data_IF_378201353268
#
_entry.id   IF_378201353268
#
_cell.length_a   1.000
_cell.length_b   1.000
_cell.length_c   1.000
_cell.angle_alpha   90.00
_cell.angle_beta   90.00
_cell.angle_gamma   90.00
#
_symmetry.space_group_name_H-M   'P 1'
#
loop_
_entity.id
_entity.type
_entity.pdbx_description
1 polymer ?
#
# COMPACT_ATOMS: atom_id res chain seq x y z
N UNK A 1 -11.50 0.41 -21.85
CA UNK A 1 -10.68 -0.30 -22.66
C UNK A 1 -8.92 -0.35 -21.96
N UNK A 2 -7.98 -1.35 -21.66
CA UNK A 2 -7.18 -2.06 -21.39
C UNK A 2 -5.78 -0.71 -21.44
N UNK A 3 -6.05 -0.34 -20.11
CA UNK A 3 -4.03 -0.09 -19.47
C UNK A 3 -3.29 -0.91 -19.07
N UNK A 4 -3.67 -2.15 -18.91
CA UNK A 4 -3.56 -3.54 -18.39
C UNK A 4 -2.00 -4.17 -19.14
N UNK A 5 -2.17 -3.66 -20.33
CA UNK A 5 -1.10 -3.99 -21.43
C UNK A 5 0.40 -3.87 -21.25
N UNK A 6 0.64 -2.69 -20.90
CA UNK A 6 1.69 -1.95 -21.28
C UNK A 6 3.02 -2.05 -19.85
N UNK A 7 2.46 -2.64 -18.41
CA UNK A 7 3.41 -3.16 -17.61
C UNK A 7 3.73 -4.54 -17.90
N UNK A 8 2.86 -5.36 -18.16
CA UNK A 8 3.32 -6.88 -18.33
C UNK A 8 4.57 -6.91 -20.16
N UNK A 9 4.88 -5.65 -20.24
CA UNK A 9 5.81 -5.88 -21.31
C UNK A 9 7.14 -5.34 -21.50
N UNK A 10 7.29 -5.05 -20.30
CA UNK A 10 8.96 -4.60 -19.82
C UNK A 10 9.10 -5.77 -18.95
N UNK A 11 8.73 -6.58 -18.49
CA UNK A 11 9.33 -7.56 -17.47
C UNK A 11 9.76 -8.52 -18.39
N UNK A 12 9.35 -9.21 -19.90
CA UNK A 12 9.54 -10.03 -21.16
C UNK A 12 11.03 -9.45 -21.57
N UNK A 13 11.33 -8.13 -21.69
CA UNK A 13 12.55 -7.55 -22.27
C UNK A 13 13.98 -8.29 -21.49
N UNK A 14 13.72 -7.88 -20.16
CA UNK A 14 15.04 -8.69 -19.15
C UNK A 14 15.40 -9.51 -19.26
N UNK A 15 14.43 -10.97 -20.00
CA UNK A 15 15.05 -12.08 -20.26
C UNK A 15 14.90 -12.77 -21.28
N UNK A 16 15.56 -11.70 -22.05
CA UNK A 16 15.47 -12.43 -23.84
C UNK A 16 16.73 -11.92 -24.04
N UNK A 17 17.97 -11.19 -23.40
CA UNK A 17 19.17 -10.59 -23.39
C UNK A 17 20.47 -11.72 -23.25
N UNK A 18 20.16 -13.39 -22.49
CA UNK A 18 20.89 -14.21 -22.11
C UNK A 18 21.02 -15.30 -22.87
N UNK A 19 20.36 -15.41 -24.21
CA UNK A 19 20.14 -16.36 -25.06
C UNK A 19 21.06 -16.05 -26.21
N UNK A 20 21.53 -15.61 -26.27
CA UNK A 20 23.13 -16.17 -27.63
C UNK A 20 24.60 -16.14 -27.04
N UNK A 21 24.50 -17.15 -26.71
CA UNK A 21 26.08 -17.59 -26.82
C UNK A 21 26.29 -19.44 -26.84
N UNK A 22 26.33 -19.86 -27.92
CA UNK A 22 26.15 -21.56 -28.15
C UNK A 22 28.29 -21.95 -28.43
N UNK A 23 28.20 -23.26 -27.82
CA UNK A 23 29.28 -23.80 -26.38
C UNK A 23 30.41 -24.12 -26.78
N UNK A 24 31.14 -24.02 -26.14
CA UNK A 24 33.38 -24.59 -25.97
C UNK A 24 33.09 -25.88 -25.43
N UNK A 25 33.05 -26.72 -25.55
CA UNK A 25 33.67 -28.14 -25.11
C UNK A 25 34.57 -28.01 -24.00
N UNK A 26 34.26 -28.29 -22.75
CA UNK A 26 35.32 -28.79 -21.49
C UNK A 26 35.00 -29.50 -20.60
N UNK A 27 35.34 -30.66 -20.03
CA UNK A 27 34.81 -31.52 -19.23
C UNK A 27 34.25 -31.08 -18.22
N UNK A 28 33.16 -32.70 -18.18
CA UNK A 28 32.54 -32.40 -16.93
C UNK A 28 33.06 -32.46 -15.89
N UNK A 29 33.45 -31.96 -15.07
CA UNK A 29 34.04 -32.28 -13.36
C UNK A 29 32.77 -32.02 -12.50
N UNK A 30 32.52 -32.58 -11.71
CA UNK A 30 31.22 -33.08 -10.81
C UNK A 30 30.83 -31.84 -10.32
N UNK A 31 29.54 -31.16 -9.95
CA UNK A 31 29.35 -29.92 -9.49
C UNK A 31 29.35 -30.56 -7.88
N UNK A 32 30.53 -30.13 -7.79
CA UNK A 32 30.26 -30.06 -6.27
C UNK A 32 29.24 -29.16 -5.18
N UNK A 33 29.12 -30.05 -4.90
CA UNK A 33 27.05 -29.16 -3.82
C UNK A 33 27.55 -27.96 -3.30
N UNK A 34 27.70 -26.89 -3.47
CA UNK A 34 28.17 -25.87 -3.09
C UNK A 34 26.84 -25.56 -1.80
N UNK A 35 26.82 -26.14 -1.03
CA UNK A 35 25.77 -25.90 0.56
C UNK A 35 25.74 -24.51 0.00
N UNK A 36 24.04 -23.29 -0.05
CA UNK A 36 23.86 -22.65 -0.24
C UNK A 36 24.58 -21.59 1.34
N UNK A 37 25.58 -20.81 1.90
CA UNK A 37 25.81 -20.19 2.43
C UNK A 37 24.60 -20.00 3.32
N UNK A 38 24.65 -20.52 5.09
CA UNK A 38 23.86 -19.76 5.62
C UNK A 38 22.92 -18.55 5.48
N UNK A 39 22.02 -18.78 4.90
CA UNK A 39 21.27 -17.44 4.94
C UNK A 39 21.34 -16.38 6.16
N UNK A 40 22.09 -15.23 6.54
CA UNK A 40 22.04 -14.97 7.38
C UNK A 40 20.61 -14.28 7.90
N UNK A 41 19.78 -14.80 9.14
CA UNK A 41 18.34 -14.87 8.97
C UNK A 41 18.14 -13.36 9.37
N UNK A 42 17.60 -12.33 8.18
CA UNK A 42 17.55 -11.24 8.49
C UNK A 42 16.41 -11.09 9.77
N UNK A 43 16.23 -10.57 10.41
CA UNK A 43 15.33 -10.46 11.71
C UNK A 43 14.17 -10.14 11.26
N UNK A 44 12.77 -10.66 11.44
CA UNK A 44 11.90 -10.41 10.87
C UNK A 44 11.39 -9.06 11.30
N UNK A 45 10.91 -8.41 10.70
CA UNK A 45 10.35 -7.14 10.95
C UNK A 45 9.10 -7.02 11.11
N UNK A 46 8.84 -7.02 12.85
CA UNK A 46 7.41 -7.86 13.36
C UNK A 46 6.18 -6.01 13.16
N UNK A 47 6.97 -5.39 13.05
CA UNK A 47 6.26 -3.56 12.50
C UNK A 47 5.67 -3.95 11.09
N UNK A 48 6.12 -4.93 9.98
CA UNK A 48 5.08 -4.88 9.10
C UNK A 48 4.19 -6.19 9.12
N UNK A 49 4.40 -7.16 9.61
CA UNK A 49 3.91 -8.40 9.91
C UNK A 49 2.62 -8.09 11.14
N UNK A 50 2.60 -6.66 11.78
CA UNK A 50 1.17 -6.36 12.70
C UNK A 50 0.78 -5.12 11.81
N UNK A 51 1.56 -4.59 10.60
CA UNK A 51 0.52 -3.91 9.87
C UNK A 51 0.05 -4.75 8.92
N UNK A 52 0.15 -5.64 8.40
CA UNK A 52 -0.09 -6.90 7.87
C UNK A 52 -1.78 -7.39 8.53
N UNK A 53 -1.66 -7.46 9.71
CA UNK A 53 -2.88 -7.81 10.47
C UNK A 53 -3.66 -6.87 10.74
N UNK A 54 -3.30 -5.69 10.96
CA UNK A 54 -4.14 -4.14 11.13
C UNK A 54 -4.86 -4.27 9.67
N UNK A 55 -4.21 -4.15 8.48
CA UNK A 55 -4.78 -4.19 7.22
C UNK A 55 -5.98 -5.55 6.94
N UNK A 56 -5.46 -6.18 7.29
CA UNK A 56 -6.86 -7.77 7.01
C UNK A 56 -7.79 -7.67 8.24
N UNK A 57 -8.10 -6.92 9.27
CA UNK A 57 -8.72 -6.57 10.14
C UNK A 57 -9.82 -5.15 9.87
N UNK A 58 -8.76 -4.03 9.01
CA UNK A 58 -9.37 -3.09 8.35
C UNK A 58 -10.30 -3.37 7.08
N UNK A 59 -9.65 -4.39 6.49
CA UNK A 59 -10.62 -5.07 5.17
C UNK A 59 -11.85 -5.94 5.88
N UNK A 60 -11.61 -6.82 6.66
CA UNK A 60 -12.79 -7.61 7.20
C UNK A 60 -13.85 -6.25 7.66
N UNK A 61 -13.40 -5.20 8.33
CA UNK A 61 -14.41 -4.17 8.74
C UNK A 61 -14.98 -3.41 7.96
N UNK A 62 -13.95 -3.14 6.77
CA UNK A 62 -14.91 -2.69 5.32
C UNK A 62 -15.54 -3.12 4.79
N UNK A 63 -15.42 -4.84 4.98
CA UNK A 63 -16.68 -5.83 4.02
C UNK A 63 -17.62 -6.01 4.96
N UNK A 64 -17.51 -5.87 5.94
CA UNK A 64 -18.78 -5.56 6.93
C UNK A 64 -19.74 -4.41 7.37
N UNK A 65 -19.18 -2.92 6.99
CA UNK A 65 -19.49 -2.45 6.49
C UNK A 65 -20.51 -1.71 5.29
N UNK A 66 -19.74 -2.43 4.30
CA UNK A 66 -20.53 -2.00 2.92
C UNK A 66 -20.98 -3.59 2.54
N UNK A 67 -20.75 -4.21 2.60
CA UNK A 67 -21.34 -5.77 2.33
C UNK A 67 -22.93 -6.34 2.80
N UNK A 68 -23.25 -5.38 3.13
CA UNK A 68 -24.71 -5.51 3.81
C UNK A 68 -25.47 -7.26 3.75
N UNK A 69 -25.24 -7.80 4.65
CA UNK A 69 -25.67 -9.79 4.79
C UNK A 69 -25.61 -10.10 3.59
N UNK A 70 -24.29 -11.53 3.73
CA UNK A 70 -24.11 -12.37 2.66
C UNK A 70 -25.28 -12.83 1.64
N UNK A 71 -24.76 -12.74 0.34
CA UNK A 71 -24.99 -13.62 -0.61
C UNK A 71 -23.69 -14.49 -0.81
N UNK A 72 -22.12 -14.51 0.25
CA UNK A 72 -21.33 -14.65 0.37
C UNK A 72 -21.09 -15.71 1.64
N UNK A 73 -20.61 -17.47 1.37
CA UNK A 73 -20.50 -18.16 1.81
C UNK A 73 -19.78 -17.69 3.42
N UNK A 74 -20.17 -17.92 4.22
CA UNK A 74 -19.32 -17.61 5.96
C UNK A 74 -17.82 -17.99 5.66
N UNK A 75 -17.60 -18.82 5.01
CA UNK A 75 -16.15 -19.43 5.07
C UNK A 75 -15.52 -18.56 4.18
N UNK A 76 -15.63 -18.31 2.88
CA UNK A 76 -15.09 -17.31 2.33
C UNK A 76 -14.60 -15.77 2.74
N UNK A 77 -15.60 -15.28 4.06
CA UNK A 77 -15.20 -14.59 4.74
C UNK A 77 -13.65 -14.38 5.60
N UNK A 78 -13.77 -15.66 5.97
CA UNK A 78 -12.55 -15.89 7.17
C UNK A 78 -11.24 -15.66 6.32
N UNK A 79 -11.05 -15.92 5.19
CA UNK A 79 -9.71 -15.99 4.61
C UNK A 79 -8.94 -14.81 4.26
N UNK A 80 -8.28 -13.97 4.39
CA UNK A 80 -7.65 -12.86 3.89
C UNK A 80 -7.52 -12.22 2.55
N UNK A 81 -7.47 -14.09 1.74
CA UNK A 81 -7.95 -13.63 0.27
C UNK A 81 -9.16 -13.12 -0.06
N UNK A 82 -10.21 -14.02 0.18
CA UNK A 82 -11.63 -13.41 0.68
C UNK A 82 -12.01 -12.58 0.92
N UNK A 83 -11.86 -12.17 1.74
CA UNK A 83 -11.90 -10.31 2.10
C UNK A 83 -11.81 -9.62 1.15
N UNK A 84 -10.20 -9.90 0.19
CA UNK A 84 -9.97 -8.84 -0.70
C UNK A 84 -10.81 -8.79 -1.87
N UNK A 85 -11.11 -10.39 -2.38
CA UNK A 85 -12.37 -10.23 -3.30
C UNK A 85 -13.65 -10.10 -3.16
N UNK A 86 -14.06 -10.27 -2.04
CA UNK A 86 -15.03 -9.63 -1.40
C UNK A 86 -15.22 -7.78 -1.69
N UNK A 87 -14.12 -7.64 -1.03
CA UNK A 87 -14.04 -5.75 -1.18
C UNK A 87 -13.82 -5.27 -2.26
N UNK A 88 -13.11 -5.97 -3.38
CA UNK A 88 -13.40 -5.70 -4.69
C UNK A 88 -14.82 -5.37 -5.55
N UNK A 89 -15.66 -6.82 -5.01
CA UNK A 89 -16.83 -6.85 -5.55
C UNK A 89 -17.93 -5.60 -4.96
N UNK A 90 -17.54 -5.34 -3.87
CA UNK A 90 -18.26 -4.28 -3.22
C UNK A 90 -18.10 -3.09 -3.69
N UNK A 91 -16.75 -2.91 -4.08
CA UNK A 91 -16.32 -1.74 -4.84
C UNK A 91 -16.83 -1.46 -6.11
N UNK A 92 -16.98 -2.31 -6.79
CA UNK A 92 -17.60 -2.32 -8.25
C UNK A 92 -18.77 -1.60 -7.88
N UNK A 93 -20.23 -2.17 -7.14
CA UNK A 93 -21.21 -1.87 -7.00
C UNK A 93 -21.66 -0.72 -6.14
N UNK A 94 -20.47 0.24 -5.99
CA UNK A 94 -21.26 1.18 -5.30
C UNK A 94 -20.03 2.08 -5.35
N UNK A 95 -19.83 3.89 -5.74
CA UNK A 95 -18.97 4.35 -5.60
C UNK A 95 -18.60 5.33 -4.79
N UNK A 96 -19.20 4.81 -3.22
CA UNK A 96 -18.94 5.08 -2.36
C UNK A 96 -17.68 4.24 -1.61
N UNK A 97 -18.43 2.90 -2.05
CA UNK A 97 -17.25 1.85 -1.50
C UNK A 97 -16.26 1.79 -2.05
N UNK A 98 -16.12 2.17 -3.52
CA UNK A 98 -15.07 1.85 -4.03
C UNK A 98 -13.81 3.31 -3.26
N UNK A 99 -14.51 4.79 -3.64
CA UNK A 99 -13.99 5.39 -2.67
C UNK A 99 -13.58 5.16 -0.94
N UNK A 100 -14.73 4.29 -0.63
CA UNK A 100 -13.54 4.03 0.76
C UNK A 100 -12.85 2.95 0.40
N UNK A 101 -12.64 2.54 -0.13
CA UNK A 101 -11.54 1.41 -0.06
C UNK A 101 -10.44 1.74 -1.12
N UNK A 102 -10.56 2.30 -1.56
CA UNK A 102 -9.32 3.21 -2.24
C UNK A 102 -8.25 4.20 -0.90
N UNK A 103 -9.18 4.60 -0.75
CA UNK A 103 -8.80 5.56 0.71
C UNK A 103 -8.04 4.68 2.26
N UNK A 104 -8.59 3.45 1.90
CA UNK A 104 -7.85 2.52 2.65
C UNK A 104 -6.86 1.92 2.39
N UNK A 105 -6.81 1.41 1.66
CA UNK A 105 -5.62 0.86 0.74
C UNK A 105 -4.27 1.99 0.54
N UNK A 106 -4.60 3.51 0.10
CA UNK A 106 -4.06 3.85 -0.16
C UNK A 106 -3.26 4.99 1.02
N UNK A 107 -4.09 4.50 2.44
CA UNK A 107 -3.75 4.81 3.96
C UNK A 107 -2.92 3.96 4.48
N UNK A 108 -3.04 2.37 4.32
CA UNK A 108 -2.43 1.83 4.44
C UNK A 108 -0.83 1.10 3.62
N UNK A 109 -0.94 2.05 2.38
CA UNK A 109 0.41 2.02 1.57
C UNK A 109 1.18 2.72 2.38
N UNK A 110 0.57 4.42 2.90
CA UNK A 110 1.79 5.29 3.40
C UNK A 110 2.21 4.82 4.80
N UNK A 111 1.53 3.86 5.63
CA UNK A 111 1.52 3.45 6.51
C UNK A 111 3.01 2.13 6.49
N UNK A 112 2.98 1.43 6.04
CA UNK A 112 3.81 0.38 5.49
C UNK A 112 5.01 1.31 4.57
N UNK A 113 4.78 2.46 4.28
CA UNK A 113 6.06 3.40 3.21
C UNK A 113 6.83 4.11 4.62
N UNK A 114 5.93 4.46 5.61
CA UNK A 114 6.42 4.92 6.98
C UNK A 114 7.31 4.03 7.53
N UNK A 115 6.82 2.94 7.88
CA UNK A 115 7.80 1.65 8.58
C UNK A 115 8.62 1.09 7.76
N UNK A 116 8.41 1.86 6.23
CA UNK A 116 9.72 0.68 5.63
C UNK A 116 11.36 2.11 5.59
N UNK A 117 10.83 3.54 5.79
CA UNK A 117 11.80 4.42 5.89
C UNK A 117 11.59 5.26 4.51
N UNK A 118 10.70 5.03 3.74
CA UNK A 118 10.31 5.73 2.58
C UNK A 118 9.22 6.55 2.64
N UNK A 119 8.47 6.85 3.75
CA UNK A 119 7.15 7.18 3.34
C UNK A 119 6.86 8.77 4.27
N UNK A 120 8.45 9.53 4.22
CA UNK A 120 8.11 10.88 4.27
C UNK A 120 8.08 11.60 3.04
N UNK A 121 8.68 10.93 1.66
CA UNK A 121 8.25 11.57 0.52
C UNK A 121 7.14 11.01 0.10
N UNK A 122 6.67 10.17 0.43
CA UNK A 122 5.17 9.58 0.22
C UNK A 122 4.06 10.96 1.01
N UNK A 123 4.22 11.00 2.22
CA UNK A 123 3.09 11.91 2.67
C UNK A 123 3.38 13.48 2.22
N UNK A 124 4.68 13.78 1.25
CA UNK A 124 5.18 15.01 0.73
C UNK A 124 4.03 14.90 -0.45
N UNK A 125 3.91 13.91 -1.14
CA UNK A 125 3.37 14.01 -2.37
C UNK A 125 1.65 14.45 -2.34
N UNK A 126 1.39 14.15 -1.26
CA UNK A 126 -0.18 14.56 -0.91
C UNK A 126 -0.25 15.82 -0.51
N UNK A 127 -1.22 16.69 -1.24
CA UNK A 127 -1.84 17.79 -1.02
C UNK A 127 -2.17 18.09 1.13
N UNK A 128 -1.78 18.79 1.30
CA UNK A 128 -2.56 19.46 2.15
C UNK A 128 -3.79 19.37 2.48
N UNK A 129 -5.16 18.88 3.24
CA UNK A 129 -6.14 19.17 2.93
C UNK A 129 -7.01 20.61 3.87
N UNK A 130 -6.11 21.45 4.06
CA UNK A 130 -6.60 22.77 4.51
C UNK A 130 -5.95 24.01 3.67
N UNK A 131 -4.84 23.87 3.26
CA UNK A 131 -4.09 24.83 2.26
C UNK A 131 -3.80 24.29 1.17
N UNK A 132 -3.77 22.99 0.87
CA UNK A 132 -3.46 22.76 -0.66
C UNK A 132 -2.02 22.69 -1.08
N UNK A 133 -0.96 22.76 -0.10
CA UNK A 133 -0.32 22.89 -0.11
C UNK A 133 0.56 21.11 -0.47
N UNK A 134 1.58 21.11 -0.61
CA UNK A 134 2.78 19.98 -0.36
C UNK A 134 3.81 19.76 0.69
N UNK A 135 3.40 20.55 1.88
CA UNK A 135 4.21 20.61 3.10
C UNK A 135 3.82 19.21 4.38
N UNK A 136 3.01 18.61 3.95
CA UNK A 136 2.54 17.65 4.91
C UNK A 136 4.33 17.16 5.52
N UNK A 137 4.29 16.77 6.91
CA UNK A 137 5.48 15.54 7.42
C UNK A 137 4.86 14.42 8.18
N UNK A 138 5.40 13.43 8.26
CA UNK A 138 4.77 12.30 9.06
C UNK A 138 5.20 12.61 10.16
N UNK A 139 4.19 12.56 11.01
CA UNK A 139 4.36 12.66 13.10
C UNK A 139 4.00 11.56 13.22
N UNK A 140 5.25 10.77 13.81
CA UNK A 140 5.10 9.97 14.82
C UNK A 140 4.00 9.84 15.85
N UNK A 141 2.99 9.16 16.43
CA UNK A 141 2.16 8.98 17.17
C UNK A 141 2.34 8.35 18.57
N UNK A 142 2.28 8.42 19.74
CA UNK A 142 2.39 7.04 20.61
C UNK A 142 1.49 5.90 20.00
N UNK A 143 2.19 4.58 20.73
CA UNK A 143 1.60 3.37 20.06
C UNK A 143 1.77 3.22 18.56
N UNK A 144 3.01 3.24 18.14
CA UNK A 144 3.51 3.05 16.96
C UNK A 144 2.42 3.31 15.63
N UNK A 145 1.58 4.26 15.35
CA UNK A 145 0.82 5.07 14.81
C UNK A 145 1.32 6.42 14.33
N UNK A 146 1.08 6.47 12.74
CA UNK A 146 1.70 7.86 12.18
C UNK A 146 0.73 8.90 12.18
N UNK A 147 0.62 9.77 12.29
CA UNK A 147 -0.09 11.31 11.20
C UNK A 147 0.36 12.03 10.43
N UNK A 148 -0.06 12.85 9.66
CA UNK A 148 0.52 13.71 8.74
C UNK A 148 0.23 15.58 9.38
N UNK A 149 1.20 16.49 9.56
CA UNK A 149 1.05 17.71 9.97
C UNK A 149 1.56 18.22 9.10
N UNK A 150 1.18 19.66 8.62
CA UNK A 150 1.23 20.77 7.60
C UNK A 150 2.18 21.52 8.51
N UNK A 151 3.22 21.66 8.02
CA UNK A 151 4.33 22.86 8.48
C UNK A 151 4.36 24.54 7.62
N UNK A 152 3.36 24.51 6.52
CA UNK A 152 3.01 25.68 6.24
C UNK A 152 1.85 26.71 7.47
N UNK A 153 2.52 27.93 7.69
CA UNK A 153 1.90 28.43 8.49
C UNK A 153 0.67 29.41 8.45
N UNK A 154 0.33 29.39 6.95
CA UNK A 154 -0.74 29.93 6.58
C UNK A 154 -1.90 28.90 7.16
N UNK A 155 -1.65 27.56 7.00
CA UNK A 155 -2.65 26.05 7.34
C UNK A 155 -3.31 25.90 8.11
N UNK A 156 -2.58 26.85 9.74
CA UNK A 156 -3.51 27.53 10.64
C UNK A 156 -3.84 28.53 11.20
N UNK A 157 -4.26 29.24 11.06
CA UNK A 157 -4.84 30.75 10.94
C UNK A 157 -5.16 30.90 12.30
N UNK A 158 -6.37 30.13 13.22
CA UNK A 158 -6.12 29.98 14.42
C UNK A 158 -5.99 28.73 15.47
N UNK A 159 -5.45 29.12 16.49
CA UNK A 159 -5.12 28.07 17.38
C UNK A 159 -5.66 27.01 17.91
N UNK A 160 -7.16 26.84 17.62
CA UNK A 160 -7.95 25.64 17.65
C UNK A 160 -7.94 25.02 16.51
N UNK A 161 -7.23 25.39 15.00
CA UNK A 161 -7.68 24.93 13.67
C UNK A 161 -6.45 23.44 13.77
N UNK A 162 -7.22 22.54 13.12
CA UNK A 162 -6.32 20.98 13.11
C UNK A 162 -4.97 21.38 12.10
N UNK A 163 -3.65 21.33 12.77
CA UNK A 163 -2.70 21.25 11.57
C UNK A 163 -2.30 19.65 11.50
N UNK A 164 -3.07 19.01 11.89
CA UNK A 164 -2.24 17.01 12.23
C UNK A 164 -3.99 16.66 11.66
N UNK A 165 -3.61 15.36 10.43
CA UNK A 165 -4.49 14.59 9.59
C UNK A 165 -3.85 13.05 10.62
N UNK A 166 -5.21 12.61 10.41
CA UNK A 166 -4.61 11.30 9.98
C UNK A 166 -4.42 10.76 8.59
N UNK A 167 -3.65 9.40 8.64
CA UNK A 167 -3.15 9.16 7.28
C UNK A 167 -4.31 8.90 6.37
N UNK A 168 -5.63 8.56 6.91
CA UNK A 168 -6.63 8.45 6.52
C UNK A 168 -7.54 9.30 5.59
N UNK A 169 -7.36 10.55 6.38
CA UNK A 169 -8.08 12.20 6.38
C UNK A 169 -6.87 12.32 4.56
N UNK A 170 -6.12 12.43 4.74
CA UNK A 170 -5.11 12.83 3.73
C UNK A 170 -5.32 12.10 2.79
N UNK A 171 -5.48 10.66 2.51
CA UNK A 171 -5.76 9.83 1.72
C UNK A 171 -6.72 9.98 1.04
N UNK A 172 -7.76 10.31 1.92
CA UNK A 172 -9.45 10.88 0.87
C UNK A 172 -9.48 12.21 0.27
N UNK A 173 -8.33 13.17 1.20
CA UNK A 173 -8.30 14.57 0.51
C UNK A 173 -8.01 14.07 -1.25
N UNK A 174 -6.43 13.97 -1.20
CA UNK A 174 -5.92 13.29 -2.17
C UNK A 174 -6.75 12.51 -3.15
N UNK A 175 -7.81 11.52 -3.19
CA UNK A 175 -8.15 10.46 -3.87
C UNK A 175 -9.39 11.71 -4.10
N UNK A 176 -10.28 12.91 -3.52
CA UNK A 176 -10.78 13.85 -3.84
C UNK A 176 -10.33 14.90 -4.88
N UNK A 177 -9.29 15.12 -4.59
CA UNK A 177 -8.10 16.05 -5.44
C UNK A 177 -8.07 15.68 -7.06
N UNK A 178 -7.37 14.31 -6.84
CA UNK A 178 -7.42 13.65 -8.14
C UNK A 178 -8.59 13.67 -9.21
N UNK A 179 -9.50 13.86 -8.52
CA UNK A 179 -10.75 12.94 -9.24
C UNK A 179 -11.32 14.62 -9.62
N UNK A 180 -11.30 15.74 -8.92
CA UNK A 180 -11.60 16.57 -9.63
C UNK A 180 -10.51 17.39 -10.43
N UNK A 181 -9.70 17.15 -10.55
CA UNK A 181 -8.14 17.45 -11.64
C UNK A 181 -8.57 16.89 -12.86
#
# INVERSE_FOLDING_TARGET
>A
MSSAGTTLRLLAALERDDRRKSPVHRPVETPECNSPAPHARTPYNLDLLQLAQDHDANLAAYVARHGGSPVANPADRRTDRGAREMAGLIAVGSQEAAFDLAALELSDSLRVALVAGDGERAVQAISCPRCFCYSLLAVPVSGGSWRAACRNLRCAIGPHEPRVWTLRQIAEHHLRDTRAA
#
